data_IF_080422436876
#
_entry.id   IF_080422436876
#
_cell.length_a   1.000
_cell.length_b   1.000
_cell.length_c   1.000
_cell.angle_alpha   90.00
_cell.angle_beta   90.00
_cell.angle_gamma   90.00
#
_symmetry.space_group_name_H-M   'P 1'
#
loop_
_entity.id
_entity.type
_entity.pdbx_description
1 polymer ?
#
# COMPACT_ATOMS: atom_id res chain seq x y z
N UNK A 1 -23.76 22.14 -5.68
CA UNK A 1 -23.14 21.31 -4.24
C UNK A 1 -22.89 20.00 -5.01
N UNK A 2 -23.36 19.22 -5.59
CA UNK A 2 -23.92 17.56 -5.32
C UNK A 2 -22.78 17.37 -6.86
N UNK A 3 -22.70 18.46 -7.51
CA UNK A 3 -21.51 18.34 -8.61
C UNK A 3 -19.89 17.90 -8.10
N UNK A 4 -19.55 18.92 -7.65
CA UNK A 4 -18.08 18.98 -6.95
C UNK A 4 -17.84 17.79 -6.10
N UNK A 5 -18.88 17.05 -4.92
CA UNK A 5 -19.14 15.96 -4.61
C UNK A 5 -18.89 14.84 -5.04
N UNK A 6 -19.39 14.72 -6.32
CA UNK A 6 -19.32 13.63 -7.16
C UNK A 6 -17.38 13.44 -7.56
N UNK A 7 -17.11 14.71 -8.14
CA UNK A 7 -15.39 14.55 -8.67
C UNK A 7 -14.98 14.24 -7.68
N UNK A 8 -14.68 14.77 -6.32
CA UNK A 8 -14.31 14.82 -5.07
C UNK A 8 -13.82 13.16 -4.63
N UNK A 9 -15.15 12.17 -4.75
CA UNK A 9 -15.10 11.17 -4.64
C UNK A 9 -14.84 10.29 -5.91
N UNK A 10 -14.57 10.78 -6.69
CA UNK A 10 -14.31 10.07 -7.80
C UNK A 10 -12.76 9.85 -7.97
N UNK A 11 -12.03 11.18 -7.79
CA UNK A 11 -10.69 11.55 -6.86
C UNK A 11 -9.80 10.39 -5.68
N UNK A 12 -11.09 10.67 -4.99
CA UNK A 12 -10.77 9.94 -4.03
C UNK A 12 -10.34 8.34 -3.99
N UNK A 13 -10.98 7.58 -5.13
CA UNK A 13 -11.36 6.12 -5.17
C UNK A 13 -10.06 6.33 -6.10
N UNK A 14 -10.26 6.87 -7.21
CA UNK A 14 -8.50 5.98 -8.09
C UNK A 14 -7.06 6.49 -7.39
N UNK A 15 -7.28 7.86 -6.72
CA UNK A 15 -5.92 7.90 -5.94
C UNK A 15 -5.65 6.43 -4.56
N UNK A 16 -7.01 5.92 -4.22
CA UNK A 16 -7.05 4.40 -3.30
C UNK A 16 -6.48 3.77 -4.07
N UNK A 17 -7.10 3.42 -5.40
CA UNK A 17 -6.53 2.32 -6.35
C UNK A 17 -5.50 2.54 -6.45
N UNK A 18 -5.01 3.58 -6.93
CA UNK A 18 -3.50 4.19 -7.17
C UNK A 18 -2.84 3.40 -6.38
N UNK A 19 -2.85 3.90 -4.97
CA UNK A 19 -2.32 3.40 -3.85
C UNK A 19 -1.89 1.80 -3.99
N UNK A 20 -3.29 1.25 -3.67
CA UNK A 20 -3.25 -0.26 -3.61
C UNK A 20 -2.27 -1.16 -5.09
N UNK A 21 -2.26 -0.21 -6.29
CA UNK A 21 -1.63 -0.98 -7.19
C UNK A 21 -0.26 -0.49 -7.14
N UNK A 22 0.53 0.99 -6.71
CA UNK A 22 1.72 0.94 -6.09
C UNK A 22 2.51 0.17 -5.20
N UNK A 23 1.88 -0.40 -4.12
CA UNK A 23 2.02 -1.01 -3.36
C UNK A 23 2.16 -2.80 -3.41
N UNK A 24 1.56 -3.08 -4.58
CA UNK A 24 1.57 -4.39 -5.34
C UNK A 24 2.69 -4.33 -6.11
N UNK A 25 2.99 -3.41 -6.95
CA UNK A 25 4.00 -3.25 -7.97
C UNK A 25 5.77 -3.18 -7.03
N UNK A 26 5.38 -2.29 -5.69
CA UNK A 26 6.65 -2.30 -5.26
C UNK A 26 7.37 -3.71 -4.37
N UNK A 27 6.21 -4.70 -4.04
CA UNK A 27 5.98 -5.88 -3.31
C UNK A 27 6.73 -6.79 -4.12
N UNK A 28 6.16 -6.87 -5.59
CA UNK A 28 6.75 -7.70 -6.42
C UNK A 28 8.15 -7.50 -7.06
N UNK A 29 8.50 -5.96 -7.49
CA UNK A 29 9.46 -5.86 -7.64
C UNK A 29 10.66 -6.06 -6.41
N UNK A 30 10.47 -5.77 -5.01
CA UNK A 30 11.75 -6.31 -4.09
C UNK A 30 11.17 -7.80 -4.06
N UNK A 31 10.06 -8.54 -3.99
CA UNK A 31 9.86 -10.21 -4.21
C UNK A 31 11.41 -10.62 -5.24
N UNK A 32 11.17 -9.56 -6.73
CA UNK A 32 12.02 -10.08 -7.39
C UNK A 32 14.12 -10.44 -7.62
N UNK A 33 13.75 -8.60 -7.03
CA UNK A 33 14.99 -8.72 -6.11
C UNK A 33 16.14 -9.45 -5.33
N UNK A 34 14.73 -9.90 -4.22
CA UNK A 34 14.83 -10.89 -3.10
C UNK A 34 15.56 -12.48 -4.33
N UNK A 35 14.71 -12.81 -4.99
CA UNK A 35 14.96 -13.80 -5.43
C UNK A 35 15.79 -14.06 -6.61
N UNK A 36 16.36 -12.74 -7.05
CA UNK A 36 17.40 -12.75 -7.81
C UNK A 36 19.03 -12.91 -7.11
N UNK A 37 18.79 -12.22 -5.52
CA UNK A 37 19.92 -11.93 -4.78
C UNK A 37 19.97 -13.08 -4.45
N UNK A 38 19.25 -14.34 -3.66
CA UNK A 38 19.35 -15.32 -3.85
C UNK A 38 19.79 -16.78 -4.14
N UNK A 39 19.38 -16.41 -5.79
CA UNK A 39 20.49 -17.04 -7.14
C UNK A 39 21.68 -16.89 -6.76
N UNK A 40 21.95 -15.39 -6.29
CA UNK A 40 23.80 -15.51 -6.76
C UNK A 40 24.78 -16.31 -5.74
N UNK A 41 25.51 -16.96 -6.12
CA UNK A 41 26.33 -17.51 -5.46
C UNK A 41 27.27 -16.92 -4.48
N UNK A 42 27.15 -17.19 -3.42
CA UNK A 42 27.78 -16.51 -2.56
C UNK A 42 29.16 -17.39 -1.61
N UNK A 43 30.21 -16.60 -1.89
CA UNK A 43 31.68 -17.11 -1.16
C UNK A 43 31.70 -17.30 -0.18
N UNK A 44 31.63 -18.19 0.94
CA UNK A 44 32.33 -18.47 1.95
C UNK A 44 31.51 -17.18 3.20
N UNK A 45 32.44 -16.28 3.21
CA UNK A 45 32.38 -15.02 4.12
C UNK A 45 31.31 -14.11 4.12
N UNK A 46 31.03 -14.11 2.75
CA UNK A 46 29.80 -12.91 2.13
C UNK A 46 28.16 -13.76 2.18
N UNK A 47 28.30 -15.59 2.03
CA UNK A 47 26.81 -15.85 2.26
C UNK A 47 26.79 -15.77 3.34
N UNK A 48 27.70 -15.85 4.90
CA UNK A 48 27.25 -15.49 5.87
C UNK A 48 26.03 -14.09 6.53
N UNK A 49 27.05 -12.83 6.07
CA UNK A 49 26.85 -11.54 5.81
C UNK A 49 25.69 -11.46 5.13
N UNK A 50 25.32 -12.57 3.74
CA UNK A 50 23.93 -12.27 2.96
C UNK A 50 22.95 -12.76 3.89
N UNK A 51 23.01 -13.76 4.64
CA UNK A 51 22.09 -14.61 5.33
C UNK A 51 21.71 -13.63 6.25
N UNK A 52 22.58 -12.64 6.78
CA UNK A 52 21.90 -11.66 8.06
C UNK A 52 21.20 -10.24 7.54
N UNK A 53 21.99 -9.97 6.45
CA UNK A 53 21.10 -9.11 5.69
C UNK A 53 19.86 -9.50 4.78
N UNK A 54 19.40 -10.60 4.52
CA UNK A 54 18.30 -11.38 4.10
C UNK A 54 17.17 -11.10 5.08
N UNK A 55 17.79 -11.97 6.34
CA UNK A 55 16.99 -11.47 7.90
C UNK A 55 16.12 -10.34 7.82
N UNK A 56 17.17 -9.42 7.76
CA UNK A 56 16.90 -7.63 7.85
C UNK A 56 15.85 -7.66 6.80
N UNK A 57 15.85 -7.72 5.40
CA UNK A 57 15.37 -7.65 4.43
C UNK A 57 13.97 -8.09 4.33
N UNK A 58 14.09 -9.15 4.80
CA UNK A 58 12.65 -9.73 4.95
C UNK A 58 11.83 -8.98 6.11
N UNK A 59 12.38 -8.55 7.21
CA UNK A 59 11.65 -8.06 8.18
C UNK A 59 10.88 -6.29 7.83
N UNK A 60 11.80 -6.11 7.13
CA UNK A 60 11.77 -4.60 6.27
C UNK A 60 10.85 -4.84 5.56
N UNK A 61 10.51 -5.99 4.49
CA UNK A 61 9.46 -6.08 3.79
C UNK A 61 8.21 -6.34 4.58
N UNK A 62 8.28 -6.92 5.17
CA UNK A 62 6.88 -7.19 6.14
C UNK A 62 6.50 -6.36 6.64
N UNK A 63 7.67 -4.98 7.47
CA UNK A 63 7.04 -3.99 7.99
C UNK A 63 6.22 -3.07 6.99
N UNK A 64 7.04 -3.02 5.60
CA UNK A 64 6.52 -2.21 4.38
C UNK A 64 4.85 -2.78 4.18
N UNK A 65 4.63 -4.09 3.91
CA UNK A 65 3.58 -4.39 3.62
C UNK A 65 2.49 -3.99 4.81
N UNK A 66 2.21 -4.25 6.18
CA UNK A 66 1.87 -3.64 7.36
C UNK A 66 1.68 -2.20 7.10
N UNK A 67 2.40 -1.47 6.63
CA UNK A 67 2.22 0.02 6.56
C UNK A 67 1.48 0.23 5.23
N UNK A 68 1.73 -0.33 4.12
CA UNK A 68 0.88 -0.39 3.11
C UNK A 68 -0.74 -0.90 3.14
N UNK A 69 -0.82 -1.99 4.24
CA UNK A 69 -2.17 -2.31 4.76
C UNK A 69 -2.97 -1.62 5.12
N UNK A 70 -2.07 -1.00 6.38
CA UNK A 70 -2.82 0.14 7.04
C UNK A 70 -3.26 1.46 6.27
N UNK A 71 -2.61 1.59 5.42
CA UNK A 71 -2.36 3.14 4.81
C UNK A 71 -4.18 2.53 3.73
N UNK A 72 -4.19 1.12 3.06
CA UNK A 72 -5.18 0.79 2.50
C UNK A 72 -6.63 0.76 3.26
N UNK A 73 -6.54 0.38 4.38
CA UNK A 73 -7.54 0.09 5.39
C UNK A 73 -8.39 2.05 5.81
N UNK A 74 -7.25 3.02 5.95
CA UNK A 74 -7.22 4.27 6.52
C UNK A 74 -7.69 4.99 5.00
N UNK A 75 -7.64 4.86 3.70
CA UNK A 75 -8.43 5.43 2.69
C UNK A 75 -10.00 5.02 2.66
N UNK A 76 -9.65 3.78 2.78
CA UNK A 76 -11.45 3.12 2.68
C UNK A 76 -12.19 3.46 4.19
N UNK A 77 -11.66 3.73 4.53
CA UNK A 77 -12.71 4.24 6.02
C UNK A 77 -12.50 5.79 5.42
N UNK A 78 -11.85 6.63 5.59
CA UNK A 78 -12.22 7.76 5.03
C UNK A 78 -13.05 8.01 3.47
N UNK A 79 -13.55 7.18 2.80
CA UNK A 79 -13.85 6.88 1.91
C UNK A 79 -15.95 6.58 2.29
N UNK A 80 -15.95 5.23 3.72
CA UNK A 80 -17.18 5.45 4.33
C UNK A 80 -17.09 6.77 4.90
N UNK A 81 -16.53 7.24 5.99
CA UNK A 81 -17.00 8.76 6.32
C UNK A 81 -17.21 9.43 5.75
N UNK A 82 -17.22 9.88 4.31
CA UNK A 82 -17.17 10.98 3.11
C UNK A 82 -18.51 10.75 2.76
N UNK A 83 -18.65 9.02 2.39
CA UNK A 83 -19.93 8.83 2.02
C UNK A 83 -21.17 9.02 3.03
N UNK A 84 -20.90 8.17 4.03
CA UNK A 84 -21.88 8.74 5.51
C UNK A 84 -22.50 9.91 5.87
N UNK A 85 -21.03 11.10 5.81
CA UNK A 85 -21.42 12.19 5.99
C UNK A 85 -22.53 13.37 4.78
N UNK A 86 -22.31 12.74 3.65
CA UNK A 86 -22.46 13.80 2.47
C UNK A 86 -24.38 12.88 2.63
N UNK A 87 -24.41 11.59 3.04
CA UNK A 87 -25.54 11.14 2.80
C UNK A 87 -26.33 11.80 4.25
N UNK A 88 -25.87 12.22 5.27
CA UNK A 88 -26.30 13.03 6.59
C UNK A 88 -26.57 14.60 5.79
N UNK A 89 -25.64 14.96 5.30
CA UNK A 89 -26.11 16.32 5.04
C UNK A 89 -27.32 16.62 3.81
N UNK A 90 -26.94 14.88 2.66
CA UNK A 90 -27.94 15.62 1.71
C UNK A 90 -29.22 15.39 2.53
N UNK A 91 -29.76 14.52 3.78
CA UNK A 91 -31.05 14.57 4.70
C UNK A 91 -31.94 15.64 5.41
N UNK A 92 -30.13 16.85 5.59
CA UNK A 92 -30.34 17.84 5.86
C UNK A 92 -30.84 19.07 5.34
N UNK A 93 -30.87 19.31 4.25
CA UNK A 93 -30.57 19.90 2.68
C UNK A 93 -31.21 20.22 1.81
N UNK A 94 -31.83 18.77 1.77
CA UNK A 94 -32.51 18.61 0.61
C UNK A 94 -34.00 18.44 1.38
#
# INVERSE_FOLDING_TARGET
>A
MSGQIRLDYAELEEASQRIISDSQAITDELSDLANKLDNLDWQDAAAEAYQGQRAEWDQSLAKLLEILDNVGAAVNTAKENYMNTEAANARKFG
#
